data_IF_923768812796
#
_entry.id   IF_923768812796
#
_cell.length_a   1.000
_cell.length_b   1.000
_cell.length_c   1.000
_cell.angle_alpha   90.00
_cell.angle_beta   90.00
_cell.angle_gamma   90.00
#
_symmetry.space_group_name_H-M   'P 1'
#
loop_
_entity.id
_entity.type
_entity.pdbx_description
1 polymer ?
#
# COMPACT_ATOMS: atom_id res chain seq x y z
N UNK A 1 -1.31 -17.49 -0.58
CA UNK A 1 -0.86 -16.76 -1.91
C UNK A 1 0.74 -16.77 -1.82
N UNK A 2 1.23 -17.60 -3.45
CA UNK A 2 2.62 -17.28 -3.40
C UNK A 2 3.08 -15.38 -3.86
N UNK A 3 4.05 -15.08 -3.61
CA UNK A 3 4.91 -14.00 -3.84
C UNK A 3 4.34 -13.49 -5.05
N UNK A 4 4.58 -14.36 -6.18
CA UNK A 4 3.78 -13.80 -7.61
C UNK A 4 2.26 -13.89 -7.76
N UNK A 5 2.02 -14.76 -7.23
CA UNK A 5 0.33 -14.18 -7.01
C UNK A 5 -0.03 -13.32 -6.66
N UNK A 6 0.66 -12.66 -5.37
CA UNK A 6 0.40 -11.38 -4.98
C UNK A 6 0.90 -10.19 -5.60
N UNK A 7 1.84 -10.59 -6.59
CA UNK A 7 2.56 -9.52 -7.25
C UNK A 7 1.56 -9.38 -8.66
N UNK A 8 0.83 -10.39 -9.41
CA UNK A 8 -0.02 -10.35 -9.76
C UNK A 8 -1.29 -10.06 -9.60
N UNK A 9 -1.66 -9.77 -8.36
CA UNK A 9 -2.61 -9.11 -7.80
C UNK A 9 -2.71 -8.08 -8.03
N UNK A 10 -1.65 -7.45 -7.29
CA UNK A 10 -1.10 -5.82 -7.48
C UNK A 10 -1.50 -4.69 -8.31
N UNK A 11 -0.46 -5.95 -9.79
CA UNK A 11 -0.57 -5.24 -11.18
C UNK A 11 -2.32 -5.58 -11.72
N UNK A 12 -2.86 -6.58 -11.55
CA UNK A 12 -4.16 -6.48 -12.05
C UNK A 12 -5.22 -4.95 -11.75
N UNK A 13 -4.67 -4.62 -10.60
CA UNK A 13 -5.55 -2.85 -10.32
C UNK A 13 -4.76 -2.12 -10.44
N UNK A 14 -3.84 -2.00 -11.61
CA UNK A 14 -3.68 -0.74 -12.52
C UNK A 14 -4.45 -0.72 -13.23
N UNK A 15 -5.54 -1.87 -14.30
CA UNK A 15 -6.27 -1.80 -14.73
C UNK A 15 -7.75 -1.28 -14.44
N UNK A 16 -8.10 -0.57 -12.92
CA UNK A 16 -8.47 -0.65 -12.11
C UNK A 16 -8.90 1.13 -11.96
N UNK A 17 -7.63 1.40 -12.16
CA UNK A 17 -7.02 2.82 -11.04
C UNK A 17 -8.12 3.81 -11.78
N UNK A 18 -8.61 4.96 -11.03
CA UNK A 18 -9.26 6.46 -11.56
C UNK A 18 -8.18 6.84 -11.37
N UNK A 19 -7.73 7.79 -12.36
CA UNK A 19 -6.50 8.61 -12.19
C UNK A 19 -6.67 9.83 -13.58
N UNK A 20 -7.65 10.06 -13.49
CA UNK A 20 -7.98 11.12 -15.07
C UNK A 20 -7.09 12.47 -14.53
N UNK A 21 -6.74 13.31 -13.59
CA UNK A 21 -5.39 13.82 -13.42
C UNK A 21 -3.63 13.70 -13.44
N UNK A 22 -3.22 13.16 -12.41
CA UNK A 22 -2.63 12.15 -12.61
C UNK A 22 -1.83 11.40 -13.93
N UNK A 23 -2.67 10.63 -14.39
CA UNK A 23 -2.28 9.64 -15.80
C UNK A 23 -1.33 8.72 -15.01
N UNK A 24 -1.69 8.60 -13.53
CA UNK A 24 -0.39 7.95 -13.03
C UNK A 24 -1.44 6.48 -12.02
N UNK A 25 -1.22 5.47 -12.78
CA UNK A 25 -1.84 4.15 -11.72
C UNK A 25 -0.98 3.87 -11.31
N UNK A 26 -2.14 3.36 -9.70
CA UNK A 26 -1.12 2.58 -8.98
C UNK A 26 -2.17 1.38 -8.68
N UNK A 27 -1.14 -0.07 -7.86
CA UNK A 27 -1.85 -1.19 -7.71
C UNK A 27 -1.32 -1.63 -6.58
N UNK A 28 -2.18 -1.99 -5.74
CA UNK A 28 -1.64 -2.58 -4.23
C UNK A 28 -2.14 -4.00 -3.76
N UNK A 29 -1.85 -5.14 -3.26
CA UNK A 29 -2.10 -6.06 -2.99
C UNK A 29 -1.53 -5.68 -1.17
N UNK A 30 -2.36 -5.96 -0.44
CA UNK A 30 -2.10 -6.54 0.83
C UNK A 30 -2.23 -8.16 1.41
N UNK A 31 -1.48 -8.32 2.06
CA UNK A 31 -1.62 -10.52 2.88
C UNK A 31 -1.18 -9.83 4.19
N UNK A 32 -2.53 -10.54 4.67
CA UNK A 32 -3.24 -10.43 6.22
C UNK A 32 -2.29 -11.59 6.98
N UNK A 33 -2.14 -11.34 7.83
CA UNK A 33 -1.13 -12.74 8.97
C UNK A 33 -2.28 -13.76 8.33
N UNK A 34 -3.44 -13.95 8.10
CA UNK A 34 -4.27 -15.27 8.29
C UNK A 34 -4.34 -15.62 6.47
N UNK A 35 -3.16 -15.07 5.76
CA UNK A 35 -3.17 -15.30 4.38
C UNK A 35 -4.62 -14.64 3.46
N UNK A 36 -5.21 -13.95 4.24
CA UNK A 36 -6.40 -13.10 3.20
C UNK A 36 -5.57 -12.14 2.57
N UNK A 37 -5.98 -11.62 1.28
CA UNK A 37 -5.28 -10.60 0.64
C UNK A 37 -6.33 -9.70 0.13
N UNK A 38 -6.45 -8.67 0.34
CA UNK A 38 -7.02 -7.47 -0.52
C UNK A 38 -6.27 -6.53 -0.92
N UNK A 39 -6.96 -6.29 -2.42
CA UNK A 39 -6.43 -5.34 -3.65
C UNK A 39 -6.70 -3.91 -2.97
N UNK A 40 -6.27 -3.10 -3.64
CA UNK A 40 -6.52 -1.60 -4.35
C UNK A 40 -6.35 -0.58 -5.47
N UNK A 41 -6.55 0.29 -5.89
CA UNK A 41 -6.31 1.10 -6.81
C UNK A 41 -6.53 2.34 -6.24
N UNK A 42 -5.36 3.53 -7.00
CA UNK A 42 -5.36 4.62 -6.40
C UNK A 42 -6.84 5.48 -7.22
N UNK A 43 -7.70 6.25 -6.20
CA UNK A 43 -8.91 6.83 -6.97
C UNK A 43 -8.63 8.35 -6.38
N UNK A 44 -8.66 8.90 -7.00
CA UNK A 44 -8.63 10.55 -7.54
C UNK A 44 -9.84 11.19 -6.85
N UNK A 45 -9.90 12.26 -6.71
CA UNK A 45 -10.84 13.51 -7.00
C UNK A 45 -10.35 14.91 -6.77
N UNK A 46 -12.02 15.45 -7.73
CA UNK A 46 -11.52 16.64 -8.35
C UNK A 46 -11.07 17.96 -7.06
N UNK A 47 -11.59 17.25 -6.54
CA UNK A 47 -10.59 17.92 -4.61
C UNK A 47 -9.77 17.24 -4.39
N UNK A 48 -8.91 17.44 -4.83
CA UNK A 48 -7.70 16.31 -4.58
C UNK A 48 -7.16 15.83 -2.84
N UNK A 49 -7.45 16.34 -2.05
CA UNK A 49 -6.94 15.73 -0.56
C UNK A 49 -8.49 14.58 -0.50
N UNK A 50 -9.62 14.82 -1.23
CA UNK A 50 -10.46 13.66 -1.21
C UNK A 50 -9.48 12.28 -1.26
N UNK A 51 -8.90 12.38 -2.56
CA UNK A 51 -8.32 11.40 -3.24
C UNK A 51 -7.73 10.09 -2.15
N UNK A 52 -7.59 8.78 -2.44
CA UNK A 52 -6.90 7.91 -1.84
C UNK A 52 -5.86 7.46 -2.64
N UNK A 53 -4.91 6.53 -2.21
CA UNK A 53 -3.89 5.64 -2.68
C UNK A 53 -4.58 4.61 -2.77
N UNK A 54 -3.24 3.66 -3.95
CA UNK A 54 -3.64 2.10 -3.86
C UNK A 54 -3.65 1.45 -2.30
N UNK A 55 -2.45 1.84 -1.46
CA UNK A 55 -2.12 1.04 -0.58
C UNK A 55 -3.46 1.31 0.15
N UNK A 56 -3.76 2.50 0.85
CA UNK A 56 -4.42 3.17 1.70
C UNK A 56 -6.16 2.19 1.06
N UNK A 57 -6.09 2.02 -0.09
CA UNK A 57 -7.46 1.32 -0.35
C UNK A 57 -7.47 -0.03 -0.24
N UNK A 58 -6.50 -0.28 -0.34
CA UNK A 58 -5.99 -2.15 -0.07
C UNK A 58 -6.36 -2.27 1.60
N UNK A 59 -5.50 -1.59 2.38
CA UNK A 59 -5.80 -1.30 3.77
C UNK A 59 -6.85 -0.95 4.46
N UNK A 60 -7.40 -0.12 3.64
CA UNK A 60 -8.96 0.29 4.46
C UNK A 60 -9.93 -1.23 4.26
N UNK A 61 -9.85 -1.56 3.20
CA UNK A 61 -10.91 -2.78 3.12
C UNK A 61 -10.88 -3.72 3.61
N UNK A 62 -9.39 -3.92 4.26
CA UNK A 62 -9.14 -4.91 5.05
C UNK A 62 -9.40 -4.66 6.64
N UNK A 63 -9.33 -3.75 6.75
CA UNK A 63 -9.25 -2.90 7.97
C UNK A 63 -10.92 -2.70 8.61
N UNK A 64 -11.58 -2.46 7.75
CA UNK A 64 -13.17 -2.03 7.50
C UNK A 64 -13.73 -4.19 7.58
N UNK A 65 -12.95 -4.81 6.92
CA UNK A 65 -13.50 -6.27 7.37
C UNK A 65 -12.95 -7.26 8.52
N UNK A 66 -12.20 -5.99 9.18
CA UNK A 66 -11.95 -6.46 10.59
C UNK A 66 -10.24 -7.27 10.72
N UNK A 67 -9.61 -7.12 10.00
CA UNK A 67 -7.68 -6.98 9.44
C UNK A 67 -7.28 -6.21 10.01
N UNK A 68 -6.34 -6.41 10.91
CA UNK A 68 -5.66 -5.54 11.48
C UNK A 68 -3.79 -5.63 11.54
N UNK A 69 -4.11 -6.67 11.00
CA UNK A 69 -2.10 -7.79 11.40
C UNK A 69 -1.64 -8.39 9.97
N UNK A 70 -0.47 -7.34 8.91
CA UNK A 70 -0.60 -7.48 8.11
C UNK A 70 1.17 -8.01 8.27
N UNK A 71 0.99 -8.86 6.97
CA UNK A 71 2.46 -9.42 6.78
C UNK A 71 3.53 -8.74 5.58
N UNK A 72 2.47 -8.72 4.81
CA UNK A 72 3.28 -7.69 3.36
C UNK A 72 2.92 -7.23 2.23
N UNK A 73 3.12 -6.30 1.87
CA UNK A 73 2.41 -5.15 0.72
C UNK A 73 2.89 -4.91 -0.24
N UNK A 74 2.01 -5.52 -1.80
CA UNK A 74 3.19 -5.28 -3.09
C UNK A 74 2.51 -3.47 -3.21
N UNK A 75 3.22 -2.91 -4.41
CA UNK A 75 2.70 -1.86 -5.07
C UNK A 75 3.32 -1.79 -5.94
N UNK A 76 2.49 -1.99 -7.45
CA UNK A 76 2.65 -2.35 -8.86
C UNK A 76 2.69 -0.17 -9.51
N UNK A 77 3.01 -0.34 -10.37
CA UNK A 77 3.17 0.63 -10.71
C UNK A 77 3.90 0.33 -12.24
N UNK A 78 3.21 1.47 -13.45
CA UNK A 78 4.09 1.50 -15.08
C UNK A 78 5.31 1.83 -15.40
N UNK A 79 5.49 3.36 -14.22
CA UNK A 79 6.87 3.66 -14.77
C UNK A 79 7.96 3.03 -14.72
N UNK A 80 9.25 3.24 -14.99
CA UNK A 80 10.51 2.49 -15.14
C UNK A 80 11.30 2.41 -13.81
N UNK A 81 10.73 3.52 -12.55
CA UNK A 81 11.58 3.12 -11.56
C UNK A 81 10.33 2.59 -10.61
N UNK A 82 10.89 2.27 -9.62
CA UNK A 82 9.98 1.64 -8.73
C UNK A 82 8.90 2.09 -8.07
N UNK A 83 8.07 1.82 -8.37
CA UNK A 83 6.69 2.86 -7.10
C UNK A 83 6.36 2.59 -6.04
N UNK A 84 7.47 3.55 -5.20
CA UNK A 84 7.13 3.88 -3.74
C UNK A 84 6.31 4.15 -3.14
N UNK A 85 5.41 3.90 -1.57
CA UNK A 85 4.52 4.35 -1.05
C UNK A 85 4.89 5.81 -0.70
N UNK A 86 3.69 6.84 -1.37
CA UNK A 86 3.87 8.16 -0.72
C UNK A 86 3.75 8.46 0.85
N UNK A 87 4.23 9.18 1.23
CA UNK A 87 4.39 9.72 2.71
C UNK A 87 3.57 9.43 3.57
N UNK A 88 2.24 10.03 3.14
CA UNK A 88 0.80 9.95 4.02
C UNK A 88 0.22 8.21 4.00
N UNK A 89 0.82 7.28 2.79
CA UNK A 89 0.88 6.14 3.38
C UNK A 89 1.52 5.28 4.02
N UNK A 90 2.90 5.38 3.88
CA UNK A 90 3.98 5.07 5.33
C UNK A 90 3.50 5.02 6.36
N UNK A 91 3.36 6.69 6.07
CA UNK A 91 2.46 7.14 7.64
C UNK A 91 1.04 6.20 8.27
N UNK A 92 0.29 5.79 7.04
CA UNK A 92 -0.35 5.13 7.44
C UNK A 92 -0.22 3.70 8.03
N UNK A 93 0.36 3.18 7.45
CA UNK A 93 1.06 1.39 6.72
C UNK A 93 1.32 1.33 8.52
N UNK A 94 2.15 2.61 9.03
CA UNK A 94 3.19 1.96 10.62
C UNK A 94 1.74 1.99 11.51
N UNK A 95 0.90 3.14 11.59
CA UNK A 95 -0.06 2.40 12.61
C UNK A 95 -0.36 1.11 12.93
N UNK A 96 -0.51 0.20 11.57
CA UNK A 96 -1.00 -1.25 11.64
C UNK A 96 -0.18 -2.06 11.67
N UNK A 97 1.11 -1.79 11.00
CA UNK A 97 1.92 -2.57 10.40
C UNK A 97 3.37 -2.24 11.10
N UNK A 98 4.17 -1.74 11.81
CA UNK A 98 5.18 -1.15 11.30
C UNK A 98 6.80 -1.84 10.80
N UNK A 99 6.76 -3.31 10.85
CA UNK A 99 7.46 -4.09 10.26
C UNK A 99 7.09 -4.74 8.90
N UNK A 100 6.41 -4.47 8.24
CA UNK A 100 6.05 -4.85 6.88
C UNK A 100 6.69 -4.66 6.39
N UNK A 101 6.87 -5.87 5.38
CA UNK A 101 7.33 -6.41 4.03
C UNK A 101 7.02 -5.30 2.78
N UNK A 102 7.92 -4.20 2.62
CA UNK A 102 6.93 -3.33 1.60
C UNK A 102 7.85 -3.50 0.17
N UNK A 103 7.07 -4.30 -0.91
CA UNK A 103 7.91 -4.88 -2.25
C UNK A 103 6.96 -3.86 -3.15
N UNK A 104 8.23 -3.13 -3.92
CA UNK A 104 8.16 -2.06 -4.74
C UNK A 104 8.31 -2.14 -6.33
N UNK A 105 7.16 -2.65 -7.02
CA UNK A 105 7.22 -2.84 -8.37
C UNK A 105 7.45 -1.69 -9.48
N UNK A 106 8.41 -2.30 -10.25
CA UNK A 106 8.46 -0.86 -11.93
C UNK A 106 7.50 -1.77 -13.18
N UNK A 107 7.52 -0.88 -13.76
CA UNK A 107 6.50 -1.02 -15.18
C UNK A 107 7.23 -2.60 -15.91
N UNK A 108 8.71 -2.51 -15.24
CA UNK A 108 9.14 -4.26 -15.77
C UNK A 108 8.64 -5.45 -15.19
N UNK A 109 8.06 -5.06 -13.69
CA UNK A 109 7.86 -6.54 -13.25
C UNK A 109 8.71 -6.29 -12.15
N UNK A 110 9.98 -5.84 -12.43
CA UNK A 110 11.24 -6.07 -11.20
C UNK A 110 10.97 -5.57 -9.96
N UNK A 111 11.04 -6.33 -9.08
CA UNK A 111 11.10 -6.01 -7.72
C UNK A 111 11.83 -5.41 -6.86
N UNK A 112 11.80 -4.36 -5.59
CA UNK A 112 12.42 -4.21 -4.93
C UNK A 112 12.16 -3.96 -3.44
N UNK A 113 12.72 -5.00 -2.45
CA UNK A 113 11.98 -5.07 -1.14
C UNK A 113 12.14 -4.42 0.09
N UNK A 114 11.57 -3.71 0.31
CA UNK A 114 12.18 -3.13 1.63
C UNK A 114 11.50 -3.37 2.82
N UNK A 115 11.62 -2.78 4.22
CA UNK A 115 10.90 -2.94 5.38
C UNK A 115 10.15 -1.31 5.42
N UNK A 116 9.24 -1.35 6.11
CA UNK A 116 8.87 0.28 6.13
C UNK A 116 9.01 0.96 7.09
N UNK A 117 10.35 0.35 8.29
CA UNK A 117 10.81 0.41 8.91
C UNK A 117 12.22 1.34 8.26
N UNK A 118 12.59 0.70 7.00
CA UNK A 118 13.99 1.76 6.17
C UNK A 118 13.08 2.58 5.51
N UNK A 119 11.57 2.67 5.05
CA UNK A 119 11.12 3.50 4.05
C UNK A 119 10.56 5.08 5.15
N UNK A 120 10.60 4.68 6.69
CA UNK A 120 9.92 5.70 7.19
C UNK A 120 10.59 5.53 9.07
N UNK A 121 11.98 5.99 8.64
CA UNK A 121 12.77 6.05 10.11
C UNK A 121 12.36 7.12 10.67
N UNK A 122 12.64 7.08 12.18
CA UNK A 122 11.76 7.72 12.88
C UNK A 122 10.61 7.94 12.95
N UNK A 123 9.75 7.97 12.48
CA UNK A 123 8.23 7.71 12.19
C UNK A 123 7.66 8.10 13.52
N UNK A 124 6.74 9.16 13.48
CA UNK A 124 6.15 9.55 14.64
C UNK A 124 4.60 8.52 14.83
N UNK A 125 4.65 7.99 16.11
CA UNK A 125 3.55 7.00 16.03
C UNK A 125 2.61 7.32 17.96
N UNK A 126 1.59 6.49 17.60
CA UNK A 126 0.64 6.65 19.03
C UNK A 126 1.45 6.82 20.68
N UNK A 127 2.72 6.73 20.72
CA UNK A 127 3.68 6.43 22.01
C UNK A 127 3.65 7.76 21.99
N UNK A 128 3.69 8.42 20.61
CA UNK A 128 3.84 10.27 21.59
C UNK A 128 2.64 10.67 22.08
N UNK A 129 1.16 9.83 22.10
CA UNK A 129 0.06 11.03 22.16
C UNK A 129 -0.39 9.90 23.55
N UNK A 130 -0.59 11.22 24.43
CA UNK A 130 -1.00 10.35 25.94
C UNK A 130 -2.56 9.70 25.48
N UNK A 131 -2.96 9.11 26.03
CA UNK A 131 -3.84 7.80 25.90
C UNK A 131 -4.12 6.77 26.20
N UNK A 132 -5.44 6.13 26.21
CA UNK A 132 -5.57 4.53 26.39
C UNK A 132 -5.11 4.27 24.86
N UNK A 133 -4.38 2.86 25.18
CA UNK A 133 -3.80 2.40 24.03
C UNK A 133 -4.51 0.92 24.15
#
# INVERSE_FOLDING_TARGET
MSLDELKAAAVAMLDRAYCPYSHFPVGAAVECTDGTVFTGCNIENAVYPVGTCAERTAMGKAISEGHRDFVRIVIAGRSEDYCYPCGMCRQFMKEFAPEMQVICLNGKGEALELTLRELLPYGFDSTFLPGEQ
#
